data_IF_901283443760
#
_entry.id   IF_901283443760
#
_cell.length_a   1.000
_cell.length_b   1.000
_cell.length_c   1.000
_cell.angle_alpha   90.00
_cell.angle_beta   90.00
_cell.angle_gamma   90.00
#
_symmetry.space_group_name_H-M   'P 1'
#
loop_
_entity.id
_entity.type
_entity.pdbx_description
1 polymer ?
#
# COMPACT_ATOMS: atom_id res chain seq x y z
N UNK A 1 11.32 -8.47 1.24
CA UNK A 1 11.16 -9.20 2.15
C UNK A 1 10.53 -8.08 2.95
N UNK A 2 8.83 -8.48 2.76
CA UNK A 2 8.04 -7.51 3.77
C UNK A 2 8.42 -7.67 5.42
N UNK A 3 7.96 -6.37 6.16
CA UNK A 3 8.05 -6.92 7.31
C UNK A 3 5.89 -7.23 7.43
N UNK A 4 5.94 -8.34 8.29
CA UNK A 4 4.39 -8.56 8.43
C UNK A 4 3.56 -7.61 8.51
N UNK A 5 2.44 -7.61 8.69
CA UNK A 5 1.53 -6.57 9.39
C UNK A 5 1.88 -5.19 8.94
N UNK A 6 2.85 -4.97 8.38
CA UNK A 6 3.48 -3.27 8.12
C UNK A 6 2.98 -2.61 6.64
N UNK A 7 2.51 -1.37 6.63
CA UNK A 7 2.07 -0.60 5.68
C UNK A 7 2.41 0.15 5.26
N UNK A 8 2.91 0.22 3.73
CA UNK A 8 3.63 0.73 2.82
C UNK A 8 3.00 1.43 2.27
N UNK A 9 3.68 2.49 1.72
CA UNK A 9 3.03 3.55 0.04
C UNK A 9 3.82 3.60 -1.07
N UNK A 10 3.33 4.03 -2.16
CA UNK A 10 4.22 3.64 -3.63
C UNK A 10 4.73 5.38 -3.51
N UNK A 11 6.22 5.93 -3.24
CA UNK A 11 6.62 7.00 -3.86
C UNK A 11 7.03 7.68 -4.96
N UNK A 12 6.29 6.66 -5.88
CA UNK A 12 6.40 6.98 -7.58
C UNK A 12 5.04 7.56 -8.16
N UNK A 13 4.04 7.53 -6.50
CA UNK A 13 2.52 7.96 -7.34
C UNK A 13 2.34 9.25 -6.36
N UNK A 14 1.85 10.09 -6.43
CA UNK A 14 1.02 11.69 -5.87
C UNK A 14 -0.51 10.64 -5.60
N UNK A 15 -0.71 9.50 -5.54
CA UNK A 15 -2.01 9.46 -4.95
C UNK A 15 -1.64 8.81 -3.38
N UNK A 16 -1.98 9.01 -2.50
CA UNK A 16 -2.12 8.72 -1.11
C UNK A 16 -3.03 7.01 -1.22
N UNK A 17 -2.47 6.21 -1.47
CA UNK A 17 -2.96 4.74 -1.35
C UNK A 17 -1.69 3.44 -0.35
N UNK A 18 -2.17 3.25 0.38
CA UNK A 18 -1.22 2.63 1.94
C UNK A 18 -2.02 0.99 1.25
N UNK A 19 -0.84 0.25 1.55
CA UNK A 19 -0.98 -1.31 1.55
C UNK A 19 -0.50 -1.80 2.22
N UNK A 20 -0.73 -2.82 3.43
CA UNK A 20 -0.65 -3.60 4.18
C UNK A 20 -0.23 -5.02 3.72
N UNK A 21 1.33 -5.44 4.33
CA UNK A 21 1.93 -6.51 4.42
C UNK A 21 1.28 -8.11 4.76
N UNK A 22 0.98 -8.88 4.00
CA UNK A 22 0.50 -9.99 4.73
C UNK A 22 1.38 -11.38 3.57
N UNK A 23 0.81 -12.09 4.39
CA UNK A 23 1.74 -13.28 3.60
C UNK A 23 0.22 -14.90 3.49
N UNK A 24 0.57 -15.17 2.42
CA UNK A 24 -0.22 -16.94 2.32
C UNK A 24 -0.42 -18.00 3.15
N UNK A 25 -1.10 -18.45 3.22
CA UNK A 25 -0.82 -19.95 3.88
C UNK A 25 0.70 -20.75 3.27
N UNK A 26 0.94 -20.27 1.72
CA UNK A 26 1.88 -21.00 1.21
C UNK A 26 3.06 -20.23 1.60
N UNK A 27 3.36 -18.99 2.52
CA UNK A 27 4.55 -18.26 2.59
C UNK A 27 4.51 -17.10 1.70
N UNK A 28 3.55 -16.93 0.57
CA UNK A 28 3.75 -15.84 -0.38
C UNK A 28 3.88 -14.65 0.43
N UNK A 29 4.71 -13.87 0.34
CA UNK A 29 4.61 -12.26 0.42
C UNK A 29 3.88 -11.65 -0.47
N UNK A 30 2.86 -10.73 0.14
CA UNK A 30 2.30 -9.82 -0.99
C UNK A 30 1.87 -8.47 -0.39
N UNK A 31 1.09 -7.85 -1.06
CA UNK A 31 0.88 -6.02 -0.52
C UNK A 31 -0.37 -6.09 -1.20
N UNK A 32 -1.08 -5.60 -0.22
CA UNK A 32 -3.16 -5.30 -0.73
C UNK A 32 -3.41 -4.11 0.16
N UNK A 33 -4.04 -3.42 -0.77
CA UNK A 33 -4.85 -1.99 -0.43
C UNK A 33 -5.64 -1.99 0.39
N UNK A 34 -5.55 -0.87 1.55
CA UNK A 34 -6.30 -0.59 2.85
C UNK A 34 -6.78 0.54 2.60
N UNK A 35 -7.53 1.04 3.05
CA UNK A 35 -8.08 2.58 3.94
C UNK A 35 -7.32 2.43 5.30
N UNK A 36 -7.59 3.77 6.04
CA UNK A 36 -6.89 4.14 7.16
C UNK A 36 -7.62 3.39 7.99
N UNK A 37 -8.70 3.18 7.74
CA UNK A 37 -9.44 2.28 9.12
C UNK A 37 -9.21 0.81 9.04
N UNK A 38 -8.23 0.41 8.32
CA UNK A 38 -7.73 -0.80 8.10
C UNK A 38 -8.56 -1.77 6.93
N UNK A 39 -9.42 -0.94 6.72
CA UNK A 39 -10.96 -1.76 5.30
C UNK A 39 -10.02 -1.94 4.19
N UNK A 40 -10.00 -3.16 3.83
CA UNK A 40 -9.63 -3.82 2.51
C UNK A 40 -9.82 -2.46 1.35
N UNK A 41 -9.29 -2.36 0.63
CA UNK A 41 -9.98 -1.43 -0.79
C UNK A 41 -10.14 -2.37 -2.03
N UNK A 42 -11.37 -2.39 -2.28
CA UNK A 42 -11.42 -2.93 -3.38
C UNK A 42 -12.22 -2.29 -4.84
N UNK A 43 -11.89 -2.94 -5.96
CA UNK A 43 -12.51 -1.78 -6.92
C UNK A 43 -13.53 -2.30 -7.84
N UNK A 44 -14.15 -2.33 -8.28
CA UNK A 44 -15.39 -2.92 -9.58
C UNK A 44 -15.03 -2.75 -10.28
N UNK A 45 -15.26 -3.90 -11.05
CA UNK A 45 -15.40 -3.90 -12.97
C UNK A 45 -16.39 -3.70 -13.17
N UNK A 46 -16.70 -3.02 -14.61
CA UNK A 46 -17.76 -2.33 -15.18
C UNK A 46 -19.31 -3.42 -15.13
N UNK A 47 -18.90 -4.54 -14.57
CA UNK A 47 -20.12 -5.80 -14.74
C UNK A 47 -20.33 -6.01 -13.84
N UNK A 48 -19.76 -4.90 -12.21
CA UNK A 48 -20.21 -5.36 -10.62
C UNK A 48 -19.51 -6.00 -10.38
N UNK A 49 -18.68 -6.86 -10.67
CA UNK A 49 -17.59 -7.83 -10.11
C UNK A 49 -16.77 -6.68 -8.74
N UNK A 50 -16.55 -7.11 -7.92
CA UNK A 50 -15.51 -6.73 -6.77
C UNK A 50 -14.10 -7.67 -7.33
N UNK A 51 -13.52 -7.04 -7.05
CA UNK A 51 -11.54 -7.40 -7.16
C UNK A 51 -11.15 -6.34 -6.71
N UNK A 52 -9.50 -7.39 -6.28
CA UNK A 52 -8.58 -6.44 -5.58
C UNK A 52 -7.30 -6.63 -6.42
N UNK A 53 -6.35 -5.86 -6.73
CA UNK A 53 -5.21 -5.82 -6.84
C UNK A 53 -4.21 -5.78 -6.00
N UNK A 54 -3.23 -6.65 -6.11
CA UNK A 54 -2.37 -7.27 -5.21
C UNK A 54 -0.78 -7.18 -5.78
N UNK A 55 0.19 -6.80 -4.75
CA UNK A 55 1.13 -6.98 -5.38
C UNK A 55 1.97 -8.36 -4.84
N UNK A 56 3.05 -8.75 -5.20
CA UNK A 56 3.86 -9.57 -5.22
C UNK A 56 5.21 -9.22 -4.69
N UNK A 57 6.39 -9.31 -4.34
CA UNK A 57 7.59 -9.49 -4.14
C UNK A 57 8.07 -10.57 -4.80
N UNK A 58 8.53 -10.37 -6.33
CA UNK A 58 9.05 -11.78 -7.20
C UNK A 58 10.72 -12.22 -6.50
N UNK A 59 11.35 -12.88 -7.40
CA UNK A 59 12.45 -13.50 -6.80
C UNK A 59 13.78 -12.40 -7.38
N UNK A 60 13.40 -11.83 -8.47
CA UNK A 60 13.82 -10.58 -9.19
C UNK A 60 13.89 -9.07 -8.73
N UNK A 61 13.03 -8.87 -7.47
CA UNK A 61 13.37 -7.90 -6.72
C UNK A 61 12.64 -6.89 -7.52
N UNK A 62 11.72 -7.33 -8.03
CA UNK A 62 10.70 -6.32 -8.76
C UNK A 62 9.25 -6.79 -8.32
N UNK A 63 7.94 -6.16 -8.49
CA UNK A 63 7.27 -6.05 -7.96
C UNK A 63 5.93 -6.75 -8.90
N UNK A 64 5.08 -8.12 -9.14
CA UNK A 64 3.72 -8.49 -9.57
C UNK A 64 2.81 -8.01 -9.49
N UNK A 65 2.19 -7.55 -9.96
CA UNK A 65 0.13 -7.39 -9.65
C UNK A 65 -0.46 -8.54 -10.23
N UNK A 66 -1.06 -8.72 -9.77
CA UNK A 66 -2.37 -9.23 -10.01
C UNK A 66 -3.32 -8.95 -9.40
N UNK A 67 -4.93 -9.47 -9.85
CA UNK A 67 -6.08 -9.13 -9.22
C UNK A 67 -6.34 -10.32 -7.88
N UNK A 68 -6.94 -10.23 -7.64
CA UNK A 68 -7.95 -11.22 -7.46
C UNK A 68 -9.56 -10.87 -6.70
N UNK A 69 -10.61 -11.83 -7.60
CA UNK A 69 -11.82 -11.38 -7.39
C UNK A 69 -12.53 -11.74 -6.16
N UNK A 70 -13.31 -11.28 -5.52
CA UNK A 70 -14.23 -11.06 -3.98
C UNK A 70 -15.11 -12.20 -4.26
N UNK A 71 -15.61 -12.09 -5.45
CA UNK A 71 -17.34 -12.43 -5.78
C UNK A 71 -17.18 -13.23 -7.50
N UNK A 72 -17.29 -14.72 -7.21
CA UNK A 72 -16.59 -15.55 -6.66
C UNK A 72 -15.28 -14.95 -6.23
N UNK A 73 -14.89 -16.17 -5.39
CA UNK A 73 -13.31 -15.61 -4.89
C UNK A 73 -12.26 -16.42 -5.53
N UNK A 74 -11.68 -15.85 -6.34
CA UNK A 74 -10.49 -16.41 -7.52
C UNK A 74 -9.63 -15.70 -7.76
N UNK A 75 -8.34 -15.98 -7.92
CA UNK A 75 -7.14 -15.07 -8.45
C UNK A 75 -7.59 -15.12 -9.92
N UNK A 76 -6.60 -13.69 -10.34
CA UNK A 76 -6.80 -13.54 -11.67
C UNK A 76 -6.47 -15.15 -12.32
N UNK A 77 -5.98 -15.24 -13.59
CA UNK A 77 -5.05 -16.17 -14.61
C UNK A 77 -3.95 -15.50 -14.81
N UNK A 78 -3.81 -14.05 -14.83
CA UNK A 78 -2.39 -13.10 -15.09
C UNK A 78 -1.82 -12.61 -14.05
N UNK A 79 -0.39 -12.53 -13.85
CA UNK A 79 -0.12 -11.55 -12.94
C UNK A 79 1.19 -10.71 -13.95
N UNK A 80 0.89 -9.42 -13.54
CA UNK A 80 1.59 -8.70 -14.62
C UNK A 80 3.49 -8.22 -13.59
N UNK A 81 4.42 -8.46 -13.96
CA UNK A 81 5.46 -7.96 -13.45
C UNK A 81 5.53 -6.41 -14.23
N UNK A 82 5.57 -5.63 -12.72
CA UNK A 82 6.21 -4.22 -13.04
C UNK A 82 6.99 -3.81 -13.11
N UNK A 83 7.65 -2.62 -13.87
CA UNK A 83 9.08 -1.72 -13.42
C UNK A 83 8.92 -1.82 -11.87
N UNK A 84 8.23 -1.12 -10.62
CA UNK A 84 8.03 -1.38 -9.89
C UNK A 84 8.99 -1.97 -8.58
N UNK A 85 9.60 -1.80 -7.75
CA UNK A 85 10.33 -2.87 -6.93
C UNK A 85 10.64 -2.07 -4.95
N UNK A 86 11.30 -2.88 -3.99
CA UNK A 86 11.33 -2.43 -3.14
C UNK A 86 11.32 -1.03 -3.20
N UNK A 87 12.55 -0.40 -3.56
CA UNK A 87 12.99 0.98 -3.55
C UNK A 87 12.22 2.09 -3.44
N UNK A 88 10.60 1.39 -4.50
CA UNK A 88 9.35 2.15 -4.46
C UNK A 88 8.51 2.03 -3.57
N UNK A 89 8.80 1.44 -2.51
CA UNK A 89 7.86 0.81 -1.59
C UNK A 89 8.53 2.29 -0.30
N UNK A 90 7.80 2.93 0.43
CA UNK A 90 7.83 3.82 1.97
C UNK A 90 7.14 3.06 2.96
N UNK A 91 8.23 2.53 3.88
CA UNK A 91 7.11 1.75 4.77
C UNK A 91 6.91 3.09 5.82
N UNK A 92 5.58 3.26 6.03
CA UNK A 92 4.41 4.16 6.47
C UNK A 92 3.97 4.03 7.79
N UNK A 93 3.89 2.45 8.42
CA UNK A 93 4.13 2.03 9.30
C UNK A 93 4.40 0.90 9.65
N UNK A 94 4.43 0.73 11.15
CA UNK A 94 4.64 -0.94 11.14
C UNK A 94 3.74 -1.99 11.61
N UNK A 95 2.12 -0.73 11.85
CA UNK A 95 1.09 -1.40 12.15
C UNK A 95 -0.16 -0.84 11.97
N UNK A 96 -1.15 -1.38 11.96
CA UNK A 96 -2.58 -0.46 11.77
C UNK A 96 -3.08 0.82 12.89
N UNK A 97 -2.52 0.10 13.86
CA UNK A 97 -2.28 1.63 15.29
C UNK A 97 -1.86 2.70 14.98
N UNK A 98 -0.78 2.28 14.28
CA UNK A 98 0.55 3.65 14.22
C UNK A 98 -0.40 3.93 12.64
N UNK A 99 -0.69 3.98 11.80
CA UNK A 99 -1.09 4.31 10.61
C UNK A 99 -2.31 5.74 11.05
N UNK A 100 -2.94 5.31 11.64
CA UNK A 100 -3.88 5.80 12.21
C UNK A 100 -3.51 7.24 12.36
N UNK A 101 -2.18 7.07 13.40
CA UNK A 101 -1.62 8.29 14.15
C UNK A 101 -0.84 9.07 13.39
N UNK A 102 -0.12 8.73 12.21
CA UNK A 102 0.48 9.26 11.11
C UNK A 102 -0.23 9.69 10.50
N UNK A 103 -1.60 9.26 10.04
CA UNK A 103 -2.54 9.81 8.80
C UNK A 103 -3.19 11.15 9.44
N UNK A 104 -3.57 10.94 10.77
CA UNK A 104 -4.04 12.29 11.64
C UNK A 104 -3.20 13.78 11.48
N UNK A 105 -1.69 13.07 11.46
CA UNK A 105 -0.78 14.29 11.28
C UNK A 105 -0.74 14.58 9.92
N UNK A 106 -0.74 13.80 9.09
CA UNK A 106 -0.72 14.24 8.00
C UNK A 106 -1.70 15.24 7.52
N UNK A 107 -3.30 14.29 7.84
CA UNK A 107 -3.93 15.43 7.58
C UNK A 107 -3.90 17.23 8.65
N UNK A 108 -3.69 16.51 9.57
CA UNK A 108 -3.39 18.43 10.57
C UNK A 108 -1.94 19.28 9.55
N UNK A 109 -1.06 18.21 8.85
CA UNK A 109 0.06 18.73 8.40
C UNK A 109 -0.82 19.47 7.01
N UNK A 110 -1.64 19.18 6.23
CA UNK A 110 -2.46 19.47 5.03
C UNK A 110 -3.28 20.57 5.14
N UNK A 111 -4.02 20.24 6.40
CA UNK A 111 -5.36 21.51 6.49
C UNK A 111 -4.80 22.57 7.27
N UNK A 112 -3.78 22.71 7.69
CA UNK A 112 -2.92 24.25 7.95
C UNK A 112 -2.74 25.05 6.60
N UNK A 113 -3.69 25.70 6.65
CA UNK A 113 -4.43 26.38 5.45
C UNK A 113 -3.06 27.02 4.74
N UNK A 114 -2.20 27.43 5.27
CA UNK A 114 -0.72 28.04 4.46
C UNK A 114 0.63 27.49 3.85
N UNK A 115 0.35 26.26 3.95
CA UNK A 115 2.01 25.24 4.04
C UNK A 115 2.02 25.19 3.02
N UNK A 116 2.87 26.03 1.92
CA UNK A 116 3.01 25.58 0.97
C UNK A 116 4.22 24.20 1.26
N UNK A 117 4.09 23.00 0.62
CA UNK A 117 4.50 21.88 1.07
C UNK A 117 6.03 21.69 1.25
N UNK A 118 6.13 21.94 2.54
CA UNK A 118 7.62 21.95 2.80
C UNK A 118 8.47 20.72 2.97
N UNK A 119 9.10 20.23 2.03
CA UNK A 119 9.95 18.83 1.92
C UNK A 119 11.00 18.40 2.66
N UNK A 120 11.54 19.94 3.55
CA UNK A 120 12.19 19.28 4.28
C UNK A 120 11.17 19.06 6.29
N UNK A 121 10.71 19.70 6.14
CA UNK A 121 9.16 18.71 6.89
C UNK A 121 9.21 17.79 7.30
N UNK A 122 9.00 17.49 5.72
CA UNK A 122 8.61 15.54 5.53
C UNK A 122 9.71 14.67 5.59
N UNK A 123 10.96 15.53 5.27
CA UNK A 123 12.25 14.33 5.36
C UNK A 123 12.50 14.12 7.24
N UNK A 124 12.68 14.85 7.76
CA UNK A 124 12.54 15.39 9.41
C UNK A 124 11.27 14.10 9.91
N UNK A 125 10.73 13.93 9.76
CA UNK A 125 9.48 13.15 10.50
C UNK A 125 9.95 11.75 9.73
N UNK A 126 10.18 11.19 8.83
CA UNK A 126 10.41 10.04 8.05
C UNK A 126 11.88 9.38 8.36
N UNK A 127 13.27 10.33 9.40
CA UNK A 127 14.51 10.09 9.84
C UNK A 127 14.26 9.70 11.46
N UNK A 128 12.93 10.21 11.79
CA UNK A 128 12.72 9.65 13.62
C UNK A 128 11.96 8.67 13.41
N UNK A 129 11.21 7.66 12.61
CA UNK A 129 10.92 6.10 13.13
C UNK A 129 11.63 5.00 12.67
#
# INVERSE_FOLDING_TARGET
>A
MFIQGAIYRFNRTRQLRYYQAAVTKDGIEFLFPIQVSGTRIADQQPGGRRYVIIYFMTKWNKLAAAGYWLDPKQAFEKAYVTDATAEDLELVAHDLAELSVVNSELDNILNRHDIELDMEVWGALLEEM
#
